data_IF_567284327862
#
_entry.id   IF_567284327862
#
_cell.length_a   1.000
_cell.length_b   1.000
_cell.length_c   1.000
_cell.angle_alpha   90.00
_cell.angle_beta   90.00
_cell.angle_gamma   90.00
#
_symmetry.space_group_name_H-M   'P 1'
#
loop_
_entity.id
_entity.type
_entity.pdbx_description
1 polymer ?
#
# COMPACT_ATOMS: atom_id res chain seq x y z
N UNK A 1 17.34 -8.82 23.55
CA UNK A 1 17.66 -8.72 22.32
C UNK A 1 16.18 -8.60 21.48
N UNK A 2 15.73 -7.37 20.65
CA UNK A 2 14.25 -7.18 20.82
C UNK A 2 13.54 -8.39 18.98
N UNK A 3 12.80 -9.13 19.67
CA UNK A 3 12.09 -10.33 18.76
C UNK A 3 11.01 -9.33 17.42
N UNK A 4 11.82 -9.43 16.27
CA UNK A 4 11.10 -8.80 15.28
C UNK A 4 9.69 -9.92 14.91
N UNK A 5 9.10 -9.15 14.78
CA UNK A 5 7.48 -9.43 14.16
C UNK A 5 7.39 -9.51 13.01
N UNK A 6 7.36 -10.74 12.24
CA UNK A 6 7.26 -11.44 11.37
C UNK A 6 5.87 -11.20 10.47
N UNK A 7 5.71 -10.54 9.18
CA UNK A 7 4.52 -10.48 8.65
C UNK A 7 4.05 -11.93 8.31
N UNK A 8 3.24 -12.87 8.77
CA UNK A 8 3.08 -14.02 8.89
C UNK A 8 1.86 -14.23 7.29
N UNK A 9 1.08 -13.55 7.33
CA UNK A 9 0.51 -13.68 5.87
C UNK A 9 0.98 -13.26 4.81
N UNK A 10 1.66 -13.13 4.53
CA UNK A 10 2.71 -12.46 3.65
C UNK A 10 3.69 -14.25 2.86
N UNK A 11 4.06 -14.63 4.37
CA UNK A 11 4.98 -16.15 4.40
C UNK A 11 4.04 -16.70 4.22
N UNK A 12 2.87 -17.22 4.04
CA UNK A 12 1.44 -18.21 4.05
C UNK A 12 1.43 -18.05 2.43
N UNK A 13 1.27 -16.74 2.42
CA UNK A 13 1.54 -16.46 0.93
C UNK A 13 2.24 -17.15 -0.30
N UNK A 14 3.22 -16.45 0.12
CA UNK A 14 4.69 -17.06 -0.16
C UNK A 14 4.77 -18.30 -0.97
N UNK A 15 4.08 -19.12 0.19
CA UNK A 15 4.34 -20.75 0.39
C UNK A 15 2.92 -21.10 -0.65
N UNK A 16 2.32 -21.05 -0.51
CA UNK A 16 0.77 -21.51 -1.06
C UNK A 16 -0.28 -21.02 -2.11
N UNK A 17 0.35 -19.24 -2.45
CA UNK A 17 -0.35 -18.65 -3.63
C UNK A 17 -0.41 -19.54 -4.98
N UNK A 18 1.02 -20.13 -5.41
CA UNK A 18 1.45 -20.34 -6.75
C UNK A 18 0.77 -21.86 -6.77
N UNK A 19 0.54 -22.67 -5.78
CA UNK A 19 0.54 -24.05 -5.65
C UNK A 19 -1.27 -24.40 -5.46
N UNK A 20 -1.83 -23.56 -5.56
CA UNK A 20 -3.65 -24.09 -5.05
C UNK A 20 -4.45 -23.88 -6.85
N UNK A 21 -4.78 -24.67 -6.23
CA UNK A 21 -6.15 -24.81 -7.41
C UNK A 21 -7.16 -23.47 -7.47
N UNK A 22 -7.23 -22.96 -6.39
CA UNK A 22 -8.49 -21.90 -6.19
C UNK A 22 -7.94 -21.28 -5.13
N UNK A 23 -7.43 -20.07 -5.18
CA UNK A 23 -6.62 -18.75 -4.62
C UNK A 23 -8.00 -17.83 -3.88
N UNK A 24 -8.80 -17.87 -2.75
CA UNK A 24 -9.12 -17.22 -1.51
C UNK A 24 -8.66 -16.61 -1.28
N UNK A 25 -7.49 -16.21 -0.83
CA UNK A 25 -6.67 -14.81 -0.33
C UNK A 25 -6.01 -14.06 -0.54
N UNK A 26 -6.34 -13.70 -2.16
CA UNK A 26 -5.68 -12.81 -3.08
C UNK A 26 -7.43 -11.65 -3.25
N UNK A 27 -6.78 -10.47 -2.87
CA UNK A 27 -7.72 -9.30 -2.67
C UNK A 27 -7.47 -8.18 -4.08
N UNK A 28 -6.64 -8.75 -4.54
CA UNK A 28 -5.90 -8.30 -5.80
C UNK A 28 -6.86 -8.09 -7.33
N UNK A 29 -6.77 -7.16 -8.17
CA UNK A 29 -7.37 -6.94 -9.52
C UNK A 29 -6.78 -8.27 -10.56
N UNK A 30 -7.14 -8.75 -11.40
CA UNK A 30 -7.24 -9.78 -12.10
C UNK A 30 -5.67 -9.30 -12.94
N UNK A 31 -4.51 -9.95 -13.27
CA UNK A 31 -3.52 -9.91 -13.86
C UNK A 31 -3.72 -9.25 -15.24
N UNK A 32 -3.29 -8.27 -15.97
CA UNK A 32 -3.51 -7.98 -17.46
C UNK A 32 -2.44 -8.31 -18.27
N UNK A 33 -2.37 -8.90 -19.06
CA UNK A 33 -1.06 -9.19 -20.15
C UNK A 33 -0.77 -8.41 -20.70
N UNK A 34 1.00 -7.86 -20.70
CA UNK A 34 1.14 -6.74 -21.36
C UNK A 34 0.75 -6.08 -22.44
N UNK A 35 0.42 -7.53 -23.08
CA UNK A 35 0.35 -6.93 -24.71
C UNK A 35 -1.50 -6.12 -24.53
N UNK A 36 -2.33 -6.66 -23.72
CA UNK A 36 -3.18 -6.10 -23.51
C UNK A 36 -3.53 -4.67 -22.81
N UNK A 37 -2.40 -4.13 -22.31
CA UNK A 37 -2.18 -2.85 -21.41
C UNK A 37 -1.56 -2.32 -22.57
N UNK A 38 -0.83 -2.88 -23.51
CA UNK A 38 -0.25 -1.56 -24.80
C UNK A 38 -1.28 -1.41 -26.00
N UNK A 39 -2.16 -2.28 -25.50
CA UNK A 39 -3.81 -2.43 -26.55
C UNK A 39 -3.36 -2.33 -28.10
N UNK A 40 -2.25 -3.25 -28.24
CA UNK A 40 -1.79 -3.74 -29.56
C UNK A 40 -1.35 -2.71 -30.70
N UNK A 41 -0.97 -1.57 -29.74
CA UNK A 41 -0.28 -0.64 -30.83
C UNK A 41 1.14 -0.70 -30.83
N UNK A 42 2.04 -1.26 -31.73
CA UNK A 42 3.24 -0.89 -32.40
C UNK A 42 4.08 -0.19 -32.15
N UNK A 43 3.89 1.23 -32.26
CA UNK A 43 4.33 1.83 -31.88
C UNK A 43 4.75 2.34 -30.18
N UNK A 44 3.54 1.74 -29.35
CA UNK A 44 3.75 2.16 -28.06
C UNK A 44 5.12 0.64 -27.72
N UNK A 45 4.90 0.02 -28.37
CA UNK A 45 5.63 -1.24 -28.05
C UNK A 45 7.48 -0.86 -28.38
N UNK A 46 7.26 -0.23 -29.75
CA UNK A 46 8.52 0.35 -30.02
C UNK A 46 9.11 1.28 -29.21
N UNK A 47 8.38 2.37 -28.81
CA UNK A 47 8.91 3.04 -27.35
C UNK A 47 9.40 2.63 -26.50
N UNK A 48 8.47 1.54 -25.59
CA UNK A 48 9.04 0.81 -24.71
C UNK A 48 9.84 -0.14 -25.21
N UNK A 49 10.78 -0.80 -26.34
CA UNK A 49 11.63 -1.15 -26.51
C UNK A 49 12.58 -0.67 -26.64
N UNK A 50 12.69 0.56 -27.13
CA UNK A 50 13.66 1.53 -27.38
C UNK A 50 14.18 2.35 -25.68
N UNK A 51 13.36 2.06 -24.92
CA UNK A 51 13.30 2.65 -23.67
C UNK A 51 14.81 2.50 -22.81
N UNK A 52 15.85 3.63 -22.72
CA UNK A 52 17.33 3.25 -21.87
C UNK A 52 16.91 2.96 -20.44
N UNK A 53 17.50 2.14 -20.14
CA UNK A 53 17.26 1.22 -18.78
C UNK A 53 18.33 1.66 -18.21
N UNK A 54 18.03 2.99 -17.55
CA UNK A 54 18.74 3.82 -17.03
C UNK A 54 17.92 3.96 -14.99
N UNK A 55 18.94 4.90 -14.51
CA UNK A 55 18.32 5.61 -13.06
C UNK A 55 16.79 6.20 -13.46
N UNK A 56 15.90 5.85 -12.47
CA UNK A 56 14.46 6.75 -12.56
C UNK A 56 14.87 7.70 -11.79
N UNK A 57 13.29 8.66 -12.12
CA UNK A 57 13.49 10.01 -11.07
C UNK A 57 13.24 9.41 -9.51
N UNK A 58 14.11 10.06 -8.95
CA UNK A 58 13.61 9.97 -7.24
C UNK A 58 12.22 9.78 -6.91
N UNK A 59 11.82 10.87 -7.71
CA UNK A 59 10.05 11.30 -6.76
C UNK A 59 9.38 10.59 -8.00
N UNK A 60 9.48 9.85 -9.24
CA UNK A 60 8.75 9.41 -10.14
C UNK A 60 8.79 10.13 -11.61
N UNK A 61 8.56 9.66 -12.57
CA UNK A 61 8.27 10.10 -13.90
C UNK A 61 7.83 11.36 -14.04
N UNK A 62 7.88 12.55 -14.45
CA UNK A 62 7.44 14.16 -14.34
C UNK A 62 6.14 13.99 -15.18
N UNK A 63 5.68 13.30 -16.26
CA UNK A 63 4.04 12.58 -16.57
C UNK A 63 3.31 11.95 -15.72
N UNK A 64 4.31 11.07 -15.48
CA UNK A 64 3.42 9.85 -14.85
C UNK A 64 2.34 11.23 -13.03
N UNK A 65 4.00 11.64 -12.48
CA UNK A 65 3.35 12.58 -11.35
C UNK A 65 2.53 13.76 -12.13
N UNK A 66 2.48 14.25 -13.12
CA UNK A 66 1.58 15.24 -13.74
C UNK A 66 -0.19 14.47 -13.80
N UNK A 67 -0.19 13.36 -14.34
CA UNK A 67 -1.20 12.44 -14.68
C UNK A 67 -2.12 12.21 -13.27
N UNK A 68 -1.28 11.98 -12.43
CA UNK A 68 -1.59 11.26 -11.30
C UNK A 68 -1.83 12.72 -10.33
N UNK A 69 -1.95 13.57 -10.64
CA UNK A 69 -1.51 15.39 -9.86
C UNK A 69 -3.20 15.55 -10.52
N UNK A 70 -3.33 15.34 -11.42
CA UNK A 70 -4.47 16.10 -12.47
C UNK A 70 -5.79 14.95 -11.37
N UNK A 71 -5.50 13.79 -11.25
CA UNK A 71 -6.71 12.99 -10.26
C UNK A 71 -7.27 13.92 -8.90
N UNK A 72 -6.70 14.97 -8.64
CA UNK A 72 -6.83 15.63 -7.09
C UNK A 72 -6.83 17.12 -7.03
N UNK A 73 -8.06 17.58 -6.94
CA UNK A 73 -8.18 18.94 -6.91
C UNK A 73 -7.14 20.17 -6.34
N UNK A 74 -6.50 20.61 -6.92
CA UNK A 74 -5.12 21.55 -6.50
C UNK A 74 -3.89 20.68 -6.27
N UNK A 75 -3.98 19.30 -6.62
CA UNK A 75 -2.90 18.66 -6.34
C UNK A 75 -1.80 19.31 -7.83
N UNK A 76 -0.26 19.50 -7.34
CA UNK A 76 0.96 19.79 -8.72
C UNK A 76 1.38 18.14 -8.01
N UNK A 77 2.34 18.46 -9.31
CA UNK A 77 3.23 17.27 -9.18
C UNK A 77 4.54 17.34 -8.16
N UNK A 78 4.37 18.76 -7.12
CA UNK A 78 5.25 18.52 -5.92
C UNK A 78 4.43 17.65 -4.81
N UNK A 79 3.25 17.44 -5.33
CA UNK A 79 2.24 16.68 -3.73
C UNK A 79 2.24 15.09 -4.17
N UNK A 80 3.03 14.39 -5.23
CA UNK A 80 3.21 12.90 -5.90
C UNK A 80 4.60 12.57 -5.50
N UNK A 81 4.36 11.67 -5.04
CA UNK A 81 5.62 10.55 -5.24
C UNK A 81 5.37 8.89 -5.25
N UNK A 82 6.03 8.96 -6.40
CA UNK A 82 5.63 7.63 -6.97
C UNK A 82 6.65 6.93 -5.88
N UNK A 83 5.78 5.46 -5.86
CA UNK A 83 6.93 4.36 -5.00
C UNK A 83 6.82 3.30 -6.04
N UNK A 84 7.32 1.98 -5.40
CA UNK A 84 7.14 0.45 -5.57
C UNK A 84 5.99 0.05 -5.08
N UNK A 85 4.59 -0.15 -5.84
CA UNK A 85 3.51 -0.28 -5.38
C UNK A 85 3.41 0.24 -3.83
N UNK A 86 2.06 -0.15 -3.61
CA UNK A 86 1.49 0.56 -2.20
C UNK A 86 2.34 -0.02 -0.48
N UNK A 87 2.91 -1.55 -0.70
CA UNK A 87 3.94 -1.06 0.15
C UNK A 87 4.81 -0.53 0.41
N UNK A 88 5.29 -0.05 -0.40
CA UNK A 88 6.90 1.10 0.19
C UNK A 88 5.73 2.17 0.23
N UNK A 89 4.86 2.82 -0.13
CA UNK A 89 4.25 3.91 0.33
C UNK A 89 3.97 3.92 1.62
N UNK A 90 3.15 2.61 1.87
CA UNK A 90 2.74 2.92 3.18
C UNK A 90 3.77 2.86 4.53
N UNK A 91 5.34 2.10 3.69
CA UNK A 91 6.28 2.31 4.73
C UNK A 91 6.69 3.87 4.58
N UNK A 92 7.05 4.08 3.48
CA UNK A 92 7.62 5.75 3.76
C UNK A 92 6.85 6.39 4.27
N UNK A 93 5.56 6.59 4.74
CA UNK A 93 4.19 6.98 5.08
C UNK A 93 4.51 7.31 6.72
N UNK A 94 4.72 5.85 6.87
CA UNK A 94 4.15 5.55 8.47
C UNK A 94 5.94 5.91 8.58
N UNK A 95 6.88 6.02 8.38
CA UNK A 95 8.38 5.65 8.83
C UNK A 95 8.53 7.21 9.24
N UNK A 96 8.30 8.29 7.99
CA UNK A 96 7.90 9.59 7.68
C UNK A 96 7.25 10.32 9.16
N UNK A 97 5.96 10.04 9.14
CA UNK A 97 5.28 10.57 9.84
C UNK A 97 5.16 10.49 11.48
N UNK A 98 6.04 9.21 11.97
CA UNK A 98 5.76 8.67 13.32
C UNK A 98 7.07 7.58 13.24
N UNK A 99 7.60 8.29 15.20
CA UNK A 99 8.60 8.02 15.90
C UNK A 99 8.04 6.80 16.94
N UNK A 100 8.91 6.40 17.42
CA UNK A 100 8.63 5.57 18.82
C UNK A 100 8.10 6.27 19.68
N UNK A 101 6.86 5.53 20.25
CA UNK A 101 5.85 6.16 21.33
C UNK A 101 4.57 6.90 20.74
N UNK A 102 4.47 7.42 19.25
CA UNK A 102 3.60 8.11 18.53
C UNK A 102 2.63 6.70 18.55
N UNK A 103 1.35 7.78 18.56
CA UNK A 103 0.05 6.51 18.77
C UNK A 103 -0.44 6.38 17.15
N UNK A 104 -0.72 5.36 16.35
CA UNK A 104 -1.44 5.33 15.43
C UNK A 104 -2.72 4.08 15.72
N UNK A 105 -3.77 4.20 15.35
CA UNK A 105 -5.03 3.89 14.89
C UNK A 105 -5.35 3.09 14.14
N UNK A 106 -5.72 1.43 13.95
CA UNK A 106 -5.63 0.66 12.69
C UNK A 106 -6.72 0.30 12.79
N UNK A 107 -7.58 -0.07 11.53
CA UNK A 107 -8.61 -0.52 11.51
C UNK A 107 -8.48 -2.08 11.40
N UNK A 108 -9.24 -3.04 11.71
CA UNK A 108 -9.25 -4.30 11.43
C UNK A 108 -11.00 -5.51 11.29
N UNK A 109 -10.69 -6.03 10.70
CA UNK A 109 -9.49 -6.84 9.75
C UNK A 109 -9.03 -5.65 8.73
N UNK A 110 -7.42 -5.89 8.44
CA UNK A 110 -7.10 -5.08 7.56
C UNK A 110 -5.69 -5.84 7.00
N UNK A 111 -5.08 -5.33 6.19
CA UNK A 111 -3.62 -5.77 5.59
C UNK A 111 -2.94 -5.36 6.92
N UNK A 112 -1.84 -5.78 6.92
CA UNK A 112 -1.31 -6.05 8.30
C UNK A 112 0.32 -5.72 8.10
N UNK A 113 0.35 -4.49 6.96
CA UNK A 113 1.74 -4.09 7.10
C UNK A 113 1.75 -3.04 8.44
N UNK A 114 0.64 -2.23 7.77
CA UNK A 114 0.84 -0.75 9.04
C UNK A 114 1.05 -0.99 10.66
N UNK A 115 0.18 -2.58 10.75
CA UNK A 115 0.12 -3.11 11.88
C UNK A 115 1.68 -3.89 12.60
N UNK A 116 2.07 -4.21 11.26
CA UNK A 116 3.84 -4.76 11.81
C UNK A 116 4.36 -3.82 11.81
N UNK A 117 4.09 -2.68 10.89
CA UNK A 117 5.47 -1.28 11.02
C UNK A 117 5.60 -0.71 12.56
N UNK A 118 4.19 -0.76 12.87
CA UNK A 118 3.52 -0.31 14.34
C UNK A 118 4.67 -0.80 15.49
N UNK A 119 4.25 -2.31 15.44
CA UNK A 119 4.88 -3.22 16.10
C UNK A 119 6.14 -2.93 15.88
N UNK A 120 7.23 -3.35 15.01
CA UNK A 120 8.39 -3.57 14.43
C UNK A 120 9.38 -2.23 14.89
N UNK A 121 8.71 -1.01 14.85
CA UNK A 121 9.16 0.62 15.17
C UNK A 121 8.51 0.94 17.07
N UNK A 122 8.11 0.48 17.81
CA UNK A 122 7.60 1.31 19.08
C UNK A 122 6.51 1.82 19.53
N UNK A 123 5.84 2.10 18.12
CA UNK A 123 4.56 2.75 18.27
C UNK A 123 3.45 2.22 18.70
N UNK A 124 2.41 3.20 19.44
CA UNK A 124 1.16 2.67 20.18
C UNK A 124 0.19 2.32 19.47
N UNK A 125 0.00 0.92 19.48
CA UNK A 125 -0.65 0.51 18.29
C UNK A 125 -2.23 0.53 19.00
N UNK A 126 -3.40 1.31 18.44
CA UNK A 126 -4.46 1.16 19.03
C UNK A 126 -5.48 0.64 17.53
N UNK A 127 -6.54 0.16 17.86
CA UNK A 127 -7.49 -0.57 17.22
C UNK A 127 -8.85 0.02 16.92
N UNK A 128 -9.25 -0.12 16.07
CA UNK A 128 -11.28 -0.38 16.20
C UNK A 128 -11.37 -1.33 15.03
N UNK A 129 -13.08 -2.10 15.48
CA UNK A 129 -12.92 -3.11 14.63
C UNK A 129 -14.09 -3.34 13.63
N UNK A 130 -13.98 -3.77 12.26
CA UNK A 130 -15.31 -3.79 11.45
C UNK A 130 -15.86 -5.68 11.75
N UNK A 131 -17.46 -5.63 12.37
CA UNK A 131 -18.27 -6.61 12.06
C UNK A 131 -18.95 -6.74 11.36
N UNK A 132 -19.34 -7.77 11.49
CA UNK A 132 -20.26 -8.56 10.41
C UNK A 132 -21.44 -8.30 10.44
N UNK A 133 -22.06 -8.14 11.76
CA UNK A 133 -23.45 -7.24 11.69
C UNK A 133 -23.37 -6.15 12.03
N UNK A 134 -22.72 -5.11 11.58
CA UNK A 134 -22.97 -3.94 11.51
C UNK A 134 -22.10 -4.21 9.96
N UNK A 135 -22.48 -4.94 9.00
CA UNK A 135 -22.15 -4.80 7.82
C UNK A 135 -20.80 -4.79 7.34
N UNK A 136 -19.79 -4.54 8.08
CA UNK A 136 -18.25 -3.92 7.62
C UNK A 136 -18.36 -3.15 7.78
N UNK A 137 -19.30 -2.18 8.31
CA UNK A 137 -18.73 -0.52 8.53
C UNK A 137 -18.45 -0.37 9.36
N UNK A 138 -17.35 0.58 9.24
CA UNK A 138 -16.58 1.37 10.84
C UNK A 138 -17.88 2.13 11.34
N UNK A 139 -17.28 2.02 13.07
CA UNK A 139 -18.37 2.93 13.92
C UNK A 139 -17.73 4.36 14.24
N UNK A 140 -17.99 5.13 13.80
CA UNK A 140 -16.90 6.16 13.74
C UNK A 140 -17.03 6.58 15.21
N UNK A 141 -18.11 6.35 16.55
CA UNK A 141 -17.52 6.73 17.60
C UNK A 141 -16.38 5.83 18.43
N UNK A 142 -16.45 4.35 17.69
CA UNK A 142 -14.89 3.86 18.16
C UNK A 142 -13.72 4.45 17.39
N UNK A 143 -13.60 4.43 16.50
CA UNK A 143 -12.61 5.88 16.06
C UNK A 143 -12.43 6.76 16.64
N UNK A 144 -13.41 7.92 16.87
CA UNK A 144 -12.96 8.89 18.16
C UNK A 144 -12.55 8.16 19.86
N UNK A 145 -13.10 7.36 20.00
CA UNK A 145 -12.56 6.77 21.21
C UNK A 145 -11.56 6.05 21.05
N UNK A 146 -10.61 5.84 20.47
CA UNK A 146 -9.70 5.00 19.98
C UNK A 146 -8.76 6.36 19.51
N UNK A 147 -8.60 7.39 19.22
CA UNK A 147 -7.74 8.39 19.24
C UNK A 147 -7.43 9.29 20.45
N UNK A 148 -6.30 9.17 20.62
CA UNK A 148 -6.01 10.63 21.63
C UNK A 148 -5.54 11.54 21.38
N UNK A 149 -5.36 12.63 22.28
CA UNK A 149 -4.80 13.78 22.36
C UNK A 149 -3.03 13.98 21.77
N UNK A 150 -2.82 12.88 22.29
CA UNK A 150 -1.24 12.63 22.06
C UNK A 150 -1.14 12.94 20.58
#
# INVERSE_FOLDING_TARGET
>A
MRTFQPFVMERMMSLFEQDVEFNLSESGVHPLLLRDLLGHNEEVLADLLDTEINYPYVNGNPELRQNIAAMYDGATTENVLVTVGAIEANYITTRTLLGPGDEIVVMLPNYMQVWGIARNHDLRLKTFQLSEDQAWAPDLDEVVTAVSSK
#
